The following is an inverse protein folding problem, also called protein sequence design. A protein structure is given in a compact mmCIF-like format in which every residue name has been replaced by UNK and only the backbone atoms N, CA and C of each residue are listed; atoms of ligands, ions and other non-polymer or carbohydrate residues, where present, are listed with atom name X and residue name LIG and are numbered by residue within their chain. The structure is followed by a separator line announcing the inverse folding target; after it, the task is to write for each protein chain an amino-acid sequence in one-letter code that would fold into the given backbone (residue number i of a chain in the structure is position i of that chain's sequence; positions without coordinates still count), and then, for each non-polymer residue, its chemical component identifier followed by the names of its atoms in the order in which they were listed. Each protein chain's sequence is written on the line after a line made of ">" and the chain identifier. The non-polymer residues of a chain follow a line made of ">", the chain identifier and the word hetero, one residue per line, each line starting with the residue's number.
data_IF_063477728020
#
_entry.id   IF_063477728020
#
_cell.length_a   1.000
_cell.length_b   1.000
_cell.length_c   1.000
_cell.angle_alpha   90.00
_cell.angle_beta   90.00
_cell.angle_gamma   90.00
#
_symmetry.space_group_name_H-M   'P 1'
#
loop_
_entity.id
_entity.type
_entity.pdbx_description
1 polymer ?
#
# COMPACT_ATOMS: atom_id res chain seq x y z
N UNK A 1 -22.89 29.51 -16.22
CA UNK A 1 -22.61 28.17 -16.10
C UNK A 1 -24.30 27.43 -16.43
N UNK A 2 -24.27 26.69 -17.03
CA UNK A 2 -25.74 25.94 -18.31
C UNK A 2 -25.97 24.95 -16.48
N UNK A 3 -27.84 24.57 -16.15
CA UNK A 3 -28.01 23.92 -15.28
C UNK A 3 -27.72 22.27 -15.24
N UNK A 4 -26.95 22.05 -16.57
CA UNK A 4 -26.50 20.75 -16.87
C UNK A 4 -25.24 21.08 -16.50
N UNK A 5 -24.31 21.74 -16.65
CA UNK A 5 -23.24 21.74 -15.99
C UNK A 5 -22.70 21.55 -14.60
N UNK A 6 -23.63 22.14 -13.60
CA UNK A 6 -24.33 22.49 -12.47
C UNK A 6 -24.94 20.65 -11.76
N UNK A 7 -25.68 20.07 -12.69
CA UNK A 7 -26.27 18.85 -12.52
C UNK A 7 -24.77 17.39 -12.40
N UNK A 8 -23.54 17.75 -13.85
CA UNK A 8 -22.85 17.41 -13.80
C UNK A 8 -21.24 17.33 -12.79
N UNK A 9 -21.19 18.48 -12.27
CA UNK A 9 -20.40 18.69 -10.98
C UNK A 9 -21.13 18.51 -10.01
N UNK A 10 -22.24 18.35 -9.10
CA UNK A 10 -22.59 17.75 -8.15
C UNK A 10 -23.25 16.30 -8.08
N UNK A 11 -23.06 15.33 -9.16
CA UNK A 11 -22.56 14.42 -9.95
C UNK A 11 -21.59 14.05 -9.75
N UNK A 12 -20.52 14.51 -10.35
CA UNK A 12 -18.99 14.54 -9.53
C UNK A 12 -18.18 14.24 -8.49
N UNK A 13 -19.19 14.93 -7.26
CA UNK A 13 -18.90 15.38 -5.59
C UNK A 13 -20.00 14.43 -5.31
N UNK A 14 -20.91 14.11 -5.86
CA UNK A 14 -21.29 12.88 -5.13
C UNK A 14 -20.36 11.46 -5.32
N UNK A 15 -19.69 11.07 -6.36
CA UNK A 15 -18.90 9.83 -7.07
C UNK A 15 -17.44 10.38 -6.21
N UNK A 16 -17.56 11.35 -5.67
CA UNK A 16 -15.82 11.67 -4.68
C UNK A 16 -16.00 10.97 -3.75
N UNK A 17 -17.50 11.73 -2.93
CA UNK A 17 -17.90 11.36 -1.21
C UNK A 17 -18.03 10.04 -1.58
N UNK A 18 -18.31 9.03 -2.28
CA UNK A 18 -18.45 7.45 -2.63
C UNK A 18 -16.90 6.86 -2.08
N UNK A 19 -16.25 7.46 -2.86
CA UNK A 19 -15.00 7.23 -2.75
C UNK A 19 -13.89 7.37 -1.76
N UNK A 20 -14.36 8.59 -0.92
CA UNK A 20 -13.72 8.71 0.62
C UNK A 20 -14.29 7.43 1.33
N UNK A 21 -15.99 7.15 1.76
CA UNK A 21 -16.31 6.50 2.51
C UNK A 21 -15.75 5.14 1.61
N UNK A 22 -15.59 4.52 0.60
CA UNK A 22 -15.10 3.29 -0.04
C UNK A 22 -13.80 3.25 0.50
N UNK A 23 -12.63 4.71 0.45
CA UNK A 23 -11.24 4.70 1.13
C UNK A 23 -11.19 4.30 2.57
N UNK A 24 -12.15 4.61 3.29
CA UNK A 24 -12.09 4.47 4.78
C UNK A 24 -12.59 3.24 4.95
N UNK A 25 -13.49 2.85 4.52
CA UNK A 25 -13.81 1.09 4.76
C UNK A 25 -12.91 0.62 4.44
N UNK A 26 -12.21 0.72 3.38
CA UNK A 26 -10.82 -0.23 2.71
C UNK A 26 -10.22 -0.25 3.44
N UNK A 27 -9.21 0.79 4.69
CA UNK A 27 -8.59 1.46 5.39
C UNK A 27 -9.08 0.78 6.96
N UNK A 28 -10.32 0.68 7.11
CA UNK A 28 -11.15 -0.25 8.61
C UNK A 28 -10.73 -2.26 8.27
N UNK A 29 -10.92 -2.30 7.29
CA UNK A 29 -11.12 -3.42 6.92
C UNK A 29 -9.74 -4.05 6.70
N UNK A 30 -8.70 -3.84 5.84
CA UNK A 30 -7.13 -3.94 5.24
C UNK A 30 -7.54 -4.90 4.55
N UNK A 31 -8.41 -5.21 4.15
CA UNK A 31 -8.56 -6.34 2.87
C UNK A 31 -9.44 -6.30 1.55
N UNK A 32 -8.37 -6.37 0.25
CA UNK A 32 -9.41 -6.10 -1.11
C UNK A 32 -11.05 -6.17 -0.96
N UNK A 33 -11.13 -7.62 -0.42
CA UNK A 33 -12.12 -8.29 -0.54
C UNK A 33 -13.13 -8.07 0.37
N UNK A 34 -13.69 -6.60 -0.31
CA UNK A 34 -15.21 -5.54 0.32
C UNK A 34 -16.27 -6.11 -0.45
N UNK A 35 -17.28 -6.21 0.34
CA UNK A 35 -18.82 -6.72 -0.73
C UNK A 35 -18.77 -5.29 -1.11
N UNK A 36 -19.65 -5.17 -2.05
CA UNK A 36 -20.34 -3.29 -2.90
C UNK A 36 -21.13 -3.31 -2.03
N UNK A 37 -21.38 -1.77 -2.08
CA UNK A 37 -22.08 -0.86 -1.27
C UNK A 37 -22.81 0.03 -1.59
N UNK A 38 -24.27 -0.02 -1.72
CA UNK A 38 -25.01 1.12 -2.10
C UNK A 38 -25.63 2.13 -0.95
N UNK A 39 -25.59 3.35 -1.29
CA UNK A 39 -26.07 4.39 -0.42
C UNK A 39 -26.75 5.49 -1.05
N UNK A 40 -27.53 5.93 -0.39
CA UNK A 40 -28.03 7.39 -0.80
C UNK A 40 -27.80 8.62 0.16
N UNK A 41 -27.38 9.52 -0.52
CA UNK A 41 -27.19 10.71 -0.42
C UNK A 41 -27.82 12.21 -0.73
N UNK A 42 -28.54 13.22 -0.09
CA UNK A 42 -29.33 13.45 -0.62
C UNK A 42 -30.07 13.25 -2.09
N UNK A 43 -30.85 13.95 -3.08
CA UNK A 43 -30.93 13.44 -4.15
C UNK A 43 -30.47 12.54 -5.20
N UNK A 44 -29.39 11.64 -4.61
CA UNK A 44 -28.69 11.04 -5.61
C UNK A 44 -28.20 9.94 -4.38
N UNK A 45 -27.76 8.51 -5.48
CA UNK A 45 -26.72 7.56 -4.94
C UNK A 45 -25.67 7.47 -5.29
N UNK A 46 -25.19 6.77 -4.40
CA UNK A 46 -24.04 5.90 -5.03
C UNK A 46 -23.37 4.97 -4.89
N UNK A 47 -22.52 3.54 -5.62
CA UNK A 47 -22.28 2.38 -5.30
C UNK A 47 -20.82 2.32 -5.49
N UNK A 48 -20.37 1.76 -4.03
CA UNK A 48 -18.93 1.46 -3.92
C UNK A 48 -18.89 0.06 -4.32
N UNK A 49 -17.75 -0.20 -5.06
CA UNK A 49 -17.27 -1.92 -5.61
C UNK A 49 -15.76 -1.79 -5.75
N UNK A 50 -15.25 -2.80 -5.05
CA UNK A 50 -13.76 -3.05 -4.99
C UNK A 50 -13.63 -4.14 -6.11
N UNK A 51 -13.42 -3.86 -7.13
CA UNK A 51 -12.46 -4.74 -7.83
C UNK A 51 -11.39 -5.46 -8.02
N UNK A 52 -11.05 -6.84 -7.57
CA UNK A 52 -9.98 -7.45 -7.15
C UNK A 52 -9.55 -8.16 -8.61
N UNK A 53 -10.17 -8.69 -9.30
CA UNK A 53 -9.41 -9.46 -10.40
C UNK A 53 -9.10 -8.21 -11.88
N UNK A 54 -9.56 -7.09 -12.06
CA UNK A 54 -9.31 -6.29 -13.21
C UNK A 54 -9.92 -5.24 -13.30
N UNK A 55 -8.98 -4.58 -13.98
CA UNK A 55 -9.17 -2.78 -14.22
C UNK A 55 -10.22 -2.34 -14.95
N UNK A 56 -9.93 -1.25 -15.21
CA UNK A 56 -11.41 -0.36 -16.35
C UNK A 56 -11.93 -0.98 -17.68
N UNK A 57 -10.50 -1.63 -18.11
CA UNK A 57 -10.62 -1.55 -19.42
C UNK A 57 -10.84 -3.20 -19.21
N UNK A 58 -11.04 -4.21 -18.38
CA UNK A 58 -11.28 -5.74 -18.41
C UNK A 58 -9.37 -6.44 -18.18
N UNK A 59 -8.69 -5.66 -17.66
CA UNK A 59 -7.10 -6.44 -17.83
C UNK A 59 -7.30 -6.54 -16.45
N UNK A 60 -6.41 -8.09 -16.49
CA UNK A 60 -6.67 -8.52 -15.15
C UNK A 60 -5.32 -7.73 -13.86
N UNK A 61 -5.60 -7.68 -12.92
CA UNK A 61 -4.64 -6.93 -11.96
C UNK A 61 -3.25 -7.56 -11.98
N UNK A 62 -2.18 -6.86 -11.38
CA UNK A 62 -0.77 -7.56 -11.70
C UNK A 62 -0.88 -8.77 -10.01
N UNK A 63 -1.54 -7.94 -9.07
CA UNK A 63 -1.33 -8.84 -7.94
C UNK A 63 -2.86 -9.00 -7.06
N UNK A 64 -2.71 -10.09 -6.25
CA UNK A 64 -3.59 -10.50 -5.43
C UNK A 64 -3.83 -9.32 -4.46
N UNK A 65 -3.09 -8.45 -3.67
CA UNK A 65 -3.51 -7.47 -2.85
C UNK A 65 -3.90 -6.08 -3.37
N UNK A 66 -3.79 -6.22 -4.75
CA UNK A 66 -4.68 -4.93 -5.22
C UNK A 66 -6.48 -5.28 -5.79
N UNK A 67 -6.79 -3.52 -5.35
CA UNK A 67 -8.12 -3.33 -5.88
C UNK A 67 -8.25 -2.27 -6.26
N UNK A 68 -9.16 -2.08 -7.36
CA UNK A 68 -9.73 -0.86 -7.79
C UNK A 68 -10.89 -0.35 -7.60
N UNK A 69 -10.67 0.15 -6.42
CA UNK A 69 -12.09 0.76 -5.68
C UNK A 69 -12.90 1.75 -7.00
N UNK A 70 -14.25 1.54 -6.72
CA UNK A 70 -14.61 2.50 -7.88
C UNK A 70 -16.17 2.80 -7.23
N UNK A 71 -16.12 3.93 -7.40
CA UNK A 71 -17.99 4.79 -6.87
C UNK A 71 -18.31 5.27 -8.18
N UNK A 72 -19.31 4.89 -8.28
CA UNK A 72 -20.39 5.05 -9.41
C UNK A 72 -21.37 6.20 -8.60
N UNK A 73 -21.44 7.30 -8.87
CA UNK A 73 -22.58 8.08 -8.13
C UNK A 73 -23.82 8.13 -9.83
N UNK A 74 -25.09 8.81 -8.80
CA UNK A 74 -26.11 8.62 -9.99
C UNK A 74 -26.88 10.17 -9.34
N UNK A 75 -27.35 11.43 -10.38
CA UNK A 75 -28.40 12.20 -9.97
C UNK A 75 -29.26 12.24 -10.84
N UNK A 76 -30.49 11.60 -10.84
CA UNK A 76 -31.16 11.84 -11.87
C UNK A 76 -31.11 11.20 -13.20
N UNK A 77 -30.78 11.35 -14.44
CA UNK A 77 -29.77 10.82 -15.47
C UNK A 77 -28.63 11.09 -15.92
N UNK A 78 -27.82 12.00 -14.95
CA UNK A 78 -26.32 12.31 -14.77
C UNK A 78 -25.94 11.13 -14.01
N UNK A 79 -24.79 10.22 -15.21
CA UNK A 79 -23.74 8.86 -13.86
C UNK A 79 -22.31 9.54 -13.94
N UNK A 80 -21.68 9.53 -13.02
CA UNK A 80 -20.45 10.07 -12.52
C UNK A 80 -19.38 9.14 -12.36
N UNK A 81 -18.38 8.98 -12.69
CA UNK A 81 -17.55 7.92 -12.60
C UNK A 81 -16.39 7.97 -11.60
N UNK A 82 -15.96 7.71 -10.49
CA UNK A 82 -14.19 7.89 -9.88
C UNK A 82 -13.74 6.70 -9.68
N UNK A 83 -12.44 6.34 -9.74
CA UNK A 83 -11.66 5.16 -9.40
C UNK A 83 -10.41 5.30 -8.65
N UNK A 84 -9.72 4.74 -7.93
CA UNK A 84 -8.71 4.43 -7.51
C UNK A 84 -7.95 3.15 -7.48
N UNK A 85 -6.80 2.89 -7.49
CA UNK A 85 -6.24 1.92 -7.34
C UNK A 85 -5.49 1.28 -5.78
N UNK A 86 -5.68 0.67 -5.32
CA UNK A 86 -5.47 0.33 -3.83
C UNK A 86 -4.64 -0.71 -3.61
N UNK A 87 -3.94 -0.40 -2.48
CA UNK A 87 -2.72 -1.44 -1.97
C UNK A 87 -2.91 -2.18 -0.58
N UNK A 88 -3.82 -3.44 -0.39
CA UNK A 88 -3.80 -3.88 0.98
C UNK A 88 -2.81 -4.49 1.89
N UNK A 89 -1.51 -4.38 1.17
CA UNK A 89 -0.45 -4.70 1.49
C UNK A 89 -0.72 -3.50 2.09
N UNK A 90 0.06 -3.20 3.58
CA UNK A 90 0.41 -2.12 4.43
C UNK A 90 1.16 -1.16 4.04
N UNK A 91 1.50 -0.40 4.95
CA UNK A 91 2.64 0.76 4.33
C UNK A 91 3.87 -0.45 3.93
N UNK A 92 3.69 -1.54 3.85
CA UNK A 92 5.43 -2.24 3.53
C UNK A 92 6.17 -2.19 2.93
N UNK A 93 6.17 -1.00 1.70
CA UNK A 93 7.09 -0.58 1.73
C UNK A 93 8.47 -0.04 2.13
N UNK A 94 7.87 0.54 3.31
CA UNK A 94 8.11 1.07 4.84
C UNK A 94 8.88 0.29 5.73
N UNK A 95 8.63 -1.29 5.39
CA UNK A 95 8.89 -2.17 6.85
C UNK A 95 10.65 -2.01 6.83
N UNK A 96 10.85 -1.88 8.57
CA UNK A 96 12.28 -2.35 8.97
C UNK A 96 12.68 -3.91 8.59
N UNK A 97 11.80 -4.96 8.41
CA UNK A 97 12.09 -6.15 8.47
C UNK A 97 10.52 -6.80 7.80
N UNK A 98 10.72 -8.14 6.83
CA UNK A 98 9.86 -8.87 6.31
C UNK A 98 10.62 -10.28 6.20
N UNK A 99 9.74 -11.10 6.36
CA UNK A 99 10.01 -12.85 6.64
C UNK A 99 8.82 -13.73 6.21
N UNK A 100 8.69 -15.08 5.47
CA UNK A 100 7.70 -16.07 5.53
C UNK A 100 7.89 -17.09 6.83
N UNK A 101 9.02 -16.54 7.55
CA UNK A 101 8.85 -17.33 8.46
C UNK A 101 7.67 -18.17 9.47
N UNK A 102 7.84 -19.26 9.92
CA UNK A 102 6.42 -19.47 10.68
C UNK A 102 6.96 -19.55 12.54
N UNK A 103 7.88 -19.06 12.58
CA UNK A 103 8.93 -19.05 13.77
C UNK A 103 9.64 -17.45 13.82
N UNK A 104 10.00 -16.29 13.88
CA UNK A 104 10.54 -15.21 14.37
C UNK A 104 10.96 -14.96 15.90
N UNK A 105 12.55 -15.04 15.72
CA UNK A 105 12.87 -14.74 17.18
C UNK A 105 14.20 -13.83 17.17
N UNK A 106 14.00 -12.38 17.40
CA UNK A 106 15.57 -11.84 17.20
C UNK A 106 15.52 -11.16 18.82
N UNK A 107 16.83 -11.08 19.11
CA UNK A 107 17.30 -10.57 20.39
C UNK A 107 18.18 -9.52 20.56
N UNK A 108 18.22 -8.47 21.23
CA UNK A 108 19.96 -7.94 21.03
C UNK A 108 19.62 -6.59 20.30
N UNK A 109 18.74 -6.38 19.56
CA UNK A 109 18.35 -5.10 18.67
C UNK A 109 16.99 -4.26 18.85
N UNK A 110 16.75 -3.37 18.45
CA UNK A 110 15.10 -2.80 18.41
C UNK A 110 15.04 -2.22 16.87
N UNK A 111 14.34 -3.07 16.27
CA UNK A 111 13.02 -2.69 14.61
C UNK A 111 12.63 -1.14 15.07
N UNK A 112 13.54 -0.14 14.23
CA UNK A 112 13.16 1.07 13.92
C UNK A 112 11.51 1.54 12.49
N UNK A 113 10.88 0.65 12.94
CA UNK A 113 9.95 0.67 11.76
C UNK A 113 9.15 -0.46 12.22
N UNK A 114 8.09 -0.21 11.20
CA UNK A 114 6.93 -1.83 11.28
C UNK A 114 7.44 -3.14 10.49
N UNK A 115 7.00 -4.09 11.10
CA UNK A 115 7.64 -5.56 10.47
C UNK A 115 6.52 -6.30 10.37
N UNK A 116 7.01 -7.11 9.87
CA UNK A 116 5.50 -8.53 9.35
C UNK A 116 6.80 -10.08 9.24
N UNK A 117 5.92 -11.02 9.97
CA UNK A 117 6.27 -12.15 9.66
C UNK A 117 5.14 -13.16 9.59
N UNK A 118 5.02 -14.28 8.45
CA UNK A 118 3.80 -15.09 8.43
C UNK A 118 3.35 -15.54 9.56
N UNK A 119 4.29 -16.11 10.29
CA UNK A 119 4.32 -17.15 11.87
C UNK A 119 4.20 -16.34 12.90
N UNK A 120 5.04 -16.59 13.94
CA UNK A 120 4.96 -16.99 15.77
C UNK A 120 5.86 -15.41 15.37
N UNK A 121 6.25 -14.19 16.48
CA UNK A 121 6.78 -13.07 16.86
C UNK A 121 7.35 -13.17 18.09
N UNK A 122 8.46 -13.54 18.33
CA UNK A 122 9.08 -14.19 20.29
C UNK A 122 10.26 -12.98 20.24
N UNK A 123 10.20 -12.79 21.46
CA UNK A 123 11.27 -12.04 22.07
C UNK A 123 11.75 -10.50 21.12
N UNK A 124 11.01 -9.98 20.30
CA UNK A 124 11.42 -9.17 19.81
C UNK A 124 11.12 -7.35 20.02
N UNK A 125 12.07 -6.23 20.15
CA UNK A 125 11.99 -4.93 20.54
C UNK A 125 11.93 -4.23 19.20
N UNK A 126 10.60 -3.52 19.55
CA UNK A 126 10.02 -3.11 18.17
C UNK A 126 9.61 -1.58 18.62
N UNK A 127 9.59 -0.34 17.82
CA UNK A 127 9.65 1.12 17.85
C UNK A 127 8.34 1.61 16.96
N UNK A 128 8.10 0.63 15.92
CA UNK A 128 6.77 0.36 15.28
C UNK A 128 6.05 -1.12 15.51
N UNK A 129 5.09 -1.43 14.07
CA UNK A 129 3.84 -2.26 14.55
C UNK A 129 4.73 -3.61 14.19
N UNK A 130 4.64 -4.75 15.01
CA UNK A 130 4.71 -6.04 14.72
C UNK A 130 3.69 -6.42 14.10
N UNK A 131 3.38 -7.09 12.41
CA UNK A 131 2.50 -7.75 12.25
C UNK A 131 2.50 -9.34 11.93
N UNK A 132 1.66 -10.18 11.81
CA UNK A 132 1.11 -11.56 11.46
C UNK A 132 0.14 -12.21 11.11
N UNK A 133 0.38 -13.32 9.95
CA UNK A 133 -1.01 -13.33 9.09
C UNK A 133 -1.71 -14.56 10.32
N UNK A 134 -1.12 -15.20 10.59
CA UNK A 134 -1.42 -16.55 11.52
C UNK A 134 -0.57 -16.76 12.79
N UNK A 135 0.18 -15.83 13.59
CA UNK A 135 1.38 -16.26 14.58
C UNK A 135 1.14 -15.46 15.32
N UNK A 136 1.51 -15.85 16.75
CA UNK A 136 0.95 -14.93 17.92
C UNK A 136 2.33 -13.38 18.62
N UNK A 137 1.92 -12.87 18.99
CA UNK A 137 2.95 -12.01 19.32
C UNK A 137 3.20 -10.05 18.37
N UNK A 138 2.30 -10.37 17.94
CA UNK A 138 1.76 -9.41 16.80
C UNK A 138 0.32 -8.76 16.44
N UNK A 139 0.29 -8.19 15.81
CA UNK A 139 -1.05 -7.37 14.82
C UNK A 139 -1.48 -8.68 14.01
N UNK A 140 -2.63 -9.17 14.30
CA UNK A 140 -3.27 -9.98 12.80
C UNK A 140 -3.36 -8.49 11.56
N UNK A 141 -3.05 -9.76 10.58
CA UNK A 141 -2.93 -8.71 9.59
C UNK A 141 -4.06 -9.72 8.52
N UNK A 142 -4.78 -9.46 7.89
CA UNK A 142 -6.33 -9.80 7.25
C UNK A 142 -5.50 -10.66 5.83
N UNK A 143 -6.01 -11.86 5.78
CA UNK A 143 -6.41 -12.12 4.41
C UNK A 143 -6.60 -11.54 2.73
N UNK A 144 -5.81 -11.85 2.40
CA UNK A 144 -4.74 -12.76 1.89
C UNK A 144 -3.46 -12.37 1.99
N UNK A 145 -2.53 -13.20 2.90
CA UNK A 145 -1.06 -13.03 3.07
C UNK A 145 -0.54 -11.90 2.48
N UNK A 146 0.52 -10.89 2.59
CA UNK A 146 1.06 -10.58 1.49
C UNK A 146 2.54 -11.13 0.80
N UNK A 147 2.62 -10.97 -0.78
CA UNK A 147 3.38 -11.72 -1.19
C UNK A 147 4.96 -10.89 -1.01
N UNK A 148 5.46 -11.72 -0.13
CA UNK A 148 6.81 -10.59 0.06
C UNK A 148 8.01 -11.13 -0.79
N UNK A 149 9.01 -10.56 -1.63
CA UNK A 149 10.09 -11.09 -2.33
C UNK A 149 10.80 -12.14 -1.77
N UNK A 150 10.90 -12.77 -2.67
CA UNK A 150 11.54 -14.05 -2.35
C UNK A 150 13.50 -13.20 -2.55
N UNK A 151 14.35 -13.99 -1.65
CA UNK A 151 15.64 -13.81 -1.64
C UNK A 151 16.47 -14.23 -2.26
N UNK A 152 16.87 -13.71 -3.85
CA UNK A 152 17.53 -14.13 -4.43
C UNK A 152 18.80 -14.16 -4.39
N UNK A 153 19.92 -14.93 -3.74
CA UNK A 153 21.50 -14.99 -3.12
C UNK A 153 22.26 -14.84 -4.75
N UNK A 154 21.64 -15.59 -5.68
CA UNK A 154 22.24 -15.76 -7.37
C UNK A 154 22.44 -14.58 -7.84
N UNK A 155 21.34 -13.63 -7.45
CA UNK A 155 21.06 -11.97 -8.48
C UNK A 155 22.36 -11.18 -7.92
N UNK A 156 22.44 -11.12 -6.32
CA UNK A 156 23.07 -10.36 -5.54
C UNK A 156 24.50 -10.69 -5.71
N UNK A 157 25.11 -11.95 -6.11
CA UNK A 157 26.15 -13.10 -6.02
C UNK A 157 26.53 -12.43 -7.46
N UNK A 158 25.91 -12.20 -8.70
CA UNK A 158 25.79 -11.92 -9.84
C UNK A 158 26.34 -10.24 -9.91
N UNK A 159 25.52 -9.43 -9.57
CA UNK A 159 25.54 -8.12 -9.65
C UNK A 159 27.23 -7.76 -9.05
N UNK A 160 27.60 -8.46 -7.82
CA UNK A 160 28.42 -7.95 -7.10
C UNK A 160 29.83 -8.90 -7.96
N UNK A 161 29.98 -10.12 -8.53
CA UNK A 161 30.81 -10.51 -9.45
C UNK A 161 31.14 -9.86 -10.54
N UNK A 162 29.69 -8.91 -11.31
CA UNK A 162 30.09 -8.15 -11.97
C UNK A 162 30.39 -6.65 -12.06
N UNK A 163 30.77 -6.09 -10.83
CA UNK A 163 31.58 -5.21 -10.19
C UNK A 163 33.14 -5.19 -10.53
N UNK A 164 33.87 -4.19 -11.61
CA UNK A 164 35.07 -4.87 -12.14
C UNK A 164 35.81 -4.81 -10.46
N UNK A 165 37.12 -5.39 -10.20
CA UNK A 165 37.63 -5.33 -9.49
C UNK A 165 38.80 -4.38 -9.90
N UNK A 166 39.10 -3.20 -9.64
CA UNK A 166 39.89 -2.12 -10.04
C UNK A 166 41.33 -3.34 -9.57
N UNK A 167 42.10 -3.90 -10.30
CA UNK A 167 43.68 -4.14 -10.18
C UNK A 167 44.71 -3.04 -10.12
N UNK A 168 44.45 -1.75 -9.81
CA UNK A 168 46.08 -1.21 -9.60
C UNK A 168 44.94 -0.54 -8.08
N UNK A 169 46.42 -0.81 -7.48
CA UNK A 169 46.55 -0.56 -6.15
C UNK A 169 46.90 0.75 -5.84
N UNK A 170 46.07 1.82 -6.08
CA UNK A 170 46.04 3.29 -5.32
C UNK A 170 44.51 3.20 -4.20
N UNK A 171 44.62 3.12 -3.19
CA UNK A 171 43.98 3.69 -2.77
C UNK A 171 43.47 5.27 -2.43
N UNK A 172 42.30 5.11 -3.71
CA UNK A 172 41.34 6.16 -3.58
C UNK A 172 40.02 5.58 -2.65
N UNK A 173 39.70 6.17 -2.49
CA UNK A 173 38.48 5.70 -1.53
C UNK A 173 37.26 6.37 -2.54
N UNK A 174 36.57 5.48 -3.17
CA UNK A 174 35.25 6.10 -3.83
C UNK A 174 34.64 6.47 -3.06
N UNK A 175 34.42 8.05 -2.80
CA UNK A 175 33.05 8.48 -2.01
C UNK A 175 32.09 8.40 -2.53
N UNK A 176 31.04 7.75 -2.36
CA UNK A 176 29.78 7.42 -2.93
C UNK A 176 28.81 8.88 -2.17
N UNK A 177 29.02 9.79 -3.10
CA UNK A 177 28.34 10.89 -2.37
C UNK A 177 26.87 10.43 -3.32
N UNK A 178 26.18 9.40 -2.93
CA UNK A 178 24.91 9.20 -2.95
C UNK A 178 23.77 10.47 -2.13
N UNK A 179 23.05 11.12 -3.94
CA UNK A 179 22.01 12.22 -3.05
C UNK A 179 21.38 11.45 -1.99
N UNK A 180 21.48 11.98 -0.50
CA UNK A 180 20.85 11.38 0.53
C UNK A 180 19.35 12.18 -0.24
N UNK A 181 17.94 12.00 -0.56
CA UNK A 181 16.71 12.56 -0.97
C UNK A 181 16.43 12.46 0.90
N UNK A 182 16.63 13.47 0.70
CA UNK A 182 16.08 13.63 2.80
C UNK A 182 14.82 13.75 2.55
N UNK A 183 13.72 13.05 3.05
CA UNK A 183 12.20 13.52 3.32
C UNK A 183 12.34 13.98 4.55
N UNK A 184 11.00 15.24 4.62
CA UNK A 184 10.67 15.93 5.69
C UNK A 184 9.70 15.79 6.03
N UNK A 185 8.80 15.59 7.28
CA UNK A 185 7.31 15.30 7.45
C UNK A 185 6.95 13.86 7.43
N UNK A 186 8.18 12.66 7.20
CA UNK A 186 7.78 11.30 7.44
C UNK A 186 6.78 10.50 8.21
N UNK A 187 6.08 11.53 9.30
CA UNK A 187 5.00 11.24 10.11
C UNK A 187 3.91 11.43 9.68
N UNK A 188 3.96 12.31 8.81
CA UNK A 188 2.78 12.94 8.64
C UNK A 188 1.75 12.44 7.41
N UNK A 189 0.21 12.52 7.10
CA UNK A 189 -0.39 11.50 6.36
C UNK A 189 -1.25 12.69 5.44
N UNK A 190 -1.80 12.02 4.17
CA UNK A 190 -2.70 13.07 3.82
C UNK A 190 -2.07 13.75 2.78
N UNK A 191 -2.62 15.24 2.81
CA UNK A 191 -1.99 16.78 2.52
C UNK A 191 -0.61 16.82 2.72
N UNK A 192 -0.22 16.95 3.80
CA UNK A 192 0.93 17.55 4.73
C UNK A 192 1.78 16.05 4.68
N UNK A 193 1.70 14.83 3.44
CA UNK A 193 2.56 13.51 3.58
C UNK A 193 4.32 14.35 3.34
N UNK A 194 4.76 12.91 3.41
CA UNK A 194 6.17 13.51 3.31
C UNK A 194 6.84 14.34 2.33
N UNK A 195 7.28 15.26 2.28
CA UNK A 195 7.94 16.03 1.15
C UNK A 195 9.43 15.67 1.13
N UNK A 196 9.68 15.98 -0.17
CA UNK A 196 11.45 15.68 -0.67
C UNK A 196 11.39 17.32 -0.20
N UNK A 197 12.78 17.68 -0.07
CA UNK A 197 13.63 18.83 0.86
C UNK A 197 14.53 19.00 -0.08
#
# INVERSE_FOLDING_TARGET
>A
MSSFALLDIRTRNLSHSGLEHGIQLFKDNGSPYISPIEKNFNDGSYVITFETSSNQDGTNLPYSHFTMLKSVATINDVIRNTRVFLSSYQDAFNLAYYSNSANFTQSGTTFNGDIYSNGNLNNITISGIAYTTSGAGGTLHPEPSPELPSYNSSYFQTIISEVPIDSSGSEEGESFDGWPVAFSNCNKTGADGPSQS
#
